data_IF_389356984046
#
_entry.id   IF_389356984046
#
_cell.length_a   1.000
_cell.length_b   1.000
_cell.length_c   1.000
_cell.angle_alpha   90.00
_cell.angle_beta   90.00
_cell.angle_gamma   90.00
#
_symmetry.space_group_name_H-M   'P 1'
#
loop_
_entity.id
_entity.type
_entity.pdbx_description
1 polymer ?
#
# COMPACT_ATOMS: atom_id res chain seq x y z
N UNK A 1 -10.67 13.61 23.66
CA UNK A 1 -9.80 14.16 22.74
C UNK A 1 -10.75 13.59 21.62
N UNK A 2 -11.09 14.01 20.51
CA UNK A 2 -11.19 13.40 18.70
C UNK A 2 -10.01 13.24 18.18
N UNK A 3 -9.96 11.70 18.48
CA UNK A 3 -8.71 10.95 17.19
C UNK A 3 -9.50 10.81 15.67
N UNK A 4 -8.90 11.50 15.14
CA UNK A 4 -9.99 11.90 13.97
C UNK A 4 -8.47 10.64 13.00
N UNK A 5 -9.62 9.47 12.71
CA UNK A 5 -8.70 8.74 11.81
C UNK A 5 -7.87 8.85 10.34
N UNK A 6 -7.21 8.79 10.05
CA UNK A 6 -6.22 8.79 8.51
C UNK A 6 -6.14 7.48 8.28
N UNK A 7 -6.19 7.93 6.55
CA UNK A 7 -5.94 6.72 5.63
C UNK A 7 -4.56 7.07 4.59
N UNK A 8 -3.96 5.55 4.46
CA UNK A 8 -2.57 6.05 3.76
C UNK A 8 -3.70 5.11 2.76
N UNK A 9 -3.58 5.61 1.60
CA UNK A 9 -3.69 4.84 -0.08
C UNK A 9 -2.59 5.10 -1.14
N UNK A 10 -3.07 4.61 -2.05
CA UNK A 10 -2.12 3.97 -3.72
C UNK A 10 -2.88 4.75 -4.65
N UNK A 11 -2.53 5.57 -5.66
CA UNK A 11 -3.12 5.35 -6.96
C UNK A 11 -2.26 5.28 -7.77
N UNK A 12 -2.94 4.03 -9.20
CA UNK A 12 -2.01 3.95 -10.07
C UNK A 12 -2.50 4.66 -11.36
N UNK A 13 -1.42 4.86 -11.76
CA UNK A 13 -1.68 6.02 -13.12
C UNK A 13 -1.45 5.26 -14.12
N UNK A 14 -1.92 5.92 -15.34
CA UNK A 14 -1.81 5.09 -16.88
C UNK A 14 -0.93 4.06 -16.81
N UNK A 15 0.06 5.20 -17.04
CA UNK A 15 1.79 4.41 -17.17
C UNK A 15 1.92 3.53 -15.86
N UNK A 16 1.63 3.21 -15.18
CA UNK A 16 1.88 1.87 -14.18
C UNK A 16 2.60 2.44 -13.18
N UNK A 17 2.82 3.80 -12.99
CA UNK A 17 3.34 4.55 -12.04
C UNK A 17 2.85 4.57 -10.76
N UNK A 18 2.93 4.35 -9.70
CA UNK A 18 2.08 4.65 -8.08
C UNK A 18 2.27 5.74 -7.48
N UNK A 19 1.75 6.68 -7.17
CA UNK A 19 1.46 7.38 -5.95
C UNK A 19 1.19 6.95 -4.87
N UNK A 20 1.70 7.72 -4.19
CA UNK A 20 1.39 7.07 -2.24
C UNK A 20 0.52 8.65 -1.30
N UNK A 21 -0.66 8.72 -0.68
CA UNK A 21 -1.02 9.55 -0.34
C UNK A 21 -1.41 9.58 1.14
N UNK A 22 -1.93 10.08 1.84
CA UNK A 22 -2.54 10.28 3.31
C UNK A 22 -3.94 11.00 3.09
N UNK A 23 -5.00 10.72 4.03
CA UNK A 23 -5.88 11.89 3.69
C UNK A 23 -7.05 11.15 5.13
N UNK A 24 -8.06 12.44 5.48
CA UNK A 24 -9.18 11.77 6.51
C UNK A 24 -10.29 11.49 5.65
N UNK A 25 -10.46 11.48 4.28
CA UNK A 25 -11.25 11.40 3.49
C UNK A 25 -10.81 10.48 1.61
N UNK A 26 -10.60 9.30 1.23
CA UNK A 26 -10.30 8.61 0.48
C UNK A 26 -10.95 9.20 -0.45
N UNK A 27 -12.37 9.10 -0.10
CA UNK A 27 -13.36 8.93 -1.17
C UNK A 27 -13.44 10.72 -1.86
N UNK A 28 -13.38 11.63 -1.10
CA UNK A 28 -13.37 12.92 -1.51
C UNK A 28 -11.78 13.39 -2.43
N UNK A 29 -10.81 12.64 -1.24
CA UNK A 29 -9.22 13.08 -1.65
C UNK A 29 -9.40 12.65 -3.24
N UNK A 30 -9.51 11.15 -3.62
CA UNK A 30 -9.62 10.68 -4.99
C UNK A 30 -10.66 11.18 -5.73
N UNK A 31 -12.01 11.77 -5.68
CA UNK A 31 -11.90 12.86 -6.77
C UNK A 31 -11.26 13.86 -6.57
N UNK A 32 -10.96 14.40 -5.83
CA UNK A 32 -10.23 15.80 -6.61
C UNK A 32 -8.75 15.80 -7.19
N UNK A 33 -8.39 14.52 -7.26
CA UNK A 33 -7.27 13.51 -8.38
C UNK A 33 -8.11 13.52 -9.65
N UNK A 34 -8.83 13.09 -9.43
CA UNK A 34 -9.61 12.62 -11.08
C UNK A 34 -9.84 14.14 -11.72
N UNK A 35 -10.33 15.00 -10.62
CA UNK A 35 -11.16 16.19 -11.39
C UNK A 35 -9.56 17.26 -11.83
N UNK A 36 -8.43 16.80 -11.77
CA UNK A 36 -7.01 17.66 -11.46
C UNK A 36 -6.97 18.56 -10.95
N UNK A 37 -7.55 18.49 -9.96
CA UNK A 37 -7.61 19.52 -8.00
C UNK A 37 -6.95 18.72 -7.17
N UNK A 38 -6.08 17.74 -7.14
CA UNK A 38 -5.56 17.34 -6.40
C UNK A 38 -3.93 17.34 -6.39
N UNK A 39 -3.29 16.49 -5.71
CA UNK A 39 -1.72 16.61 -6.33
C UNK A 39 -1.26 16.75 -7.73
N UNK A 40 -0.23 17.57 -7.95
CA UNK A 40 0.34 17.82 -9.16
C UNK A 40 0.79 16.61 -9.98
N UNK A 41 1.62 15.75 -8.91
CA UNK A 41 2.36 14.92 -9.67
C UNK A 41 1.46 13.83 -10.39
N UNK A 42 -0.34 13.93 -10.04
CA UNK A 42 -1.27 13.37 -10.79
C UNK A 42 -2.16 13.75 -12.11
N UNK A 43 -2.29 15.40 -12.23
CA UNK A 43 -2.64 15.87 -12.76
C UNK A 43 -2.43 15.67 -14.26
N UNK A 44 -3.24 14.96 -15.07
CA UNK A 44 -3.43 14.92 -16.64
C UNK A 44 -2.70 13.45 -16.55
N UNK A 45 -2.33 12.81 -15.51
CA UNK A 45 -2.15 11.32 -15.21
C UNK A 45 -3.22 10.19 -15.68
N UNK A 46 -4.56 10.48 -16.04
CA UNK A 46 -5.40 10.01 -16.12
C UNK A 46 -5.45 8.24 -16.93
N UNK A 47 -6.48 7.34 -16.89
CA UNK A 47 -7.16 7.05 -16.17
C UNK A 47 -6.32 7.05 -14.74
N UNK A 48 -6.96 7.18 -13.38
CA UNK A 48 -6.47 6.88 -12.16
C UNK A 48 -6.93 5.66 -11.27
N UNK A 49 -6.53 4.85 -10.80
CA UNK A 49 -7.16 3.86 -10.27
C UNK A 49 -6.48 3.77 -8.61
N UNK A 50 -7.88 3.68 -7.80
CA UNK A 50 -7.38 3.71 -6.30
C UNK A 50 -7.11 1.90 -5.94
N UNK A 51 -5.92 1.77 -5.68
CA UNK A 51 -5.05 0.19 -5.70
C UNK A 51 -5.17 -0.39 -4.55
N UNK A 52 -4.93 0.75 -3.38
CA UNK A 52 -5.05 0.19 -2.17
C UNK A 52 -5.55 1.22 -1.21
N UNK A 53 -5.67 1.14 0.13
CA UNK A 53 -5.74 1.93 0.88
C UNK A 53 -6.22 1.37 2.21
N UNK A 54 -5.79 1.44 3.45
CA UNK A 54 -5.55 1.32 5.23
C UNK A 54 -5.73 2.38 5.85
N UNK A 55 -6.52 1.98 6.78
CA UNK A 55 -7.19 2.72 8.07
C UNK A 55 -6.04 3.00 9.06
N UNK A 56 -5.32 4.04 9.72
CA UNK A 56 -4.41 4.73 10.07
C UNK A 56 -4.80 5.63 11.50
N UNK A 57 -4.48 5.38 12.95
CA UNK A 57 -5.39 5.56 14.00
C UNK A 57 -5.07 7.23 14.41
N UNK A 58 -3.79 7.68 13.85
CA UNK A 58 -3.70 9.22 13.69
C UNK A 58 -2.93 9.88 12.78
N UNK A 59 -3.06 11.15 12.74
CA UNK A 59 -1.61 11.83 11.64
C UNK A 59 -0.19 11.62 11.73
N UNK A 60 0.25 11.45 12.61
CA UNK A 60 1.78 11.51 12.89
C UNK A 60 2.29 9.80 12.54
N UNK A 61 1.22 8.59 12.79
CA UNK A 61 1.81 7.44 12.62
C UNK A 61 1.15 7.46 10.80
N UNK A 62 0.61 7.90 10.22
CA UNK A 62 -0.22 8.10 8.93
C UNK A 62 1.40 8.97 8.05
N UNK A 63 1.64 9.55 8.44
CA UNK A 63 3.14 10.56 7.94
C UNK A 63 3.93 9.81 7.81
N UNK A 64 4.13 8.96 9.12
CA UNK A 64 5.73 7.73 9.17
C UNK A 64 5.17 7.06 8.24
N UNK A 65 3.81 6.51 8.00
CA UNK A 65 3.78 5.13 7.27
C UNK A 65 4.29 5.72 5.72
N UNK A 66 3.61 7.12 5.70
CA UNK A 66 3.26 7.21 3.73
C UNK A 66 5.83 7.66 3.33
N UNK A 67 5.82 7.85 4.44
CA UNK A 67 7.30 8.16 4.19
C UNK A 67 7.75 6.89 4.27
N UNK A 68 7.63 5.90 4.85
CA UNK A 68 8.12 3.90 4.48
C UNK A 68 7.78 3.70 3.37
N UNK A 69 6.33 3.76 3.07
CA UNK A 69 5.81 3.37 1.97
C UNK A 69 6.48 4.08 0.67
N UNK A 70 6.66 5.21 0.74
CA UNK A 70 7.46 6.33 -0.55
C UNK A 70 8.76 5.91 -0.50
N UNK A 71 9.27 5.02 0.30
CA UNK A 71 11.07 4.61 0.00
C UNK A 71 10.96 3.21 -0.27
N UNK A 72 9.39 2.00 -0.70
CA UNK A 72 9.27 1.00 -1.00
C UNK A 72 9.26 1.04 -2.66
N UNK A 73 10.43 -0.22 -2.95
CA UNK A 73 10.61 -0.35 -4.21
C UNK A 73 9.04 -0.35 -5.33
N UNK A 74 9.08 -0.61 -6.65
CA UNK A 74 8.24 -0.73 -7.12
C UNK A 74 7.29 -1.90 -6.90
N UNK A 75 8.19 -3.10 -6.53
CA UNK A 75 7.67 -4.44 -6.76
C UNK A 75 7.48 -4.88 -5.46
N UNK A 76 7.86 -4.28 -4.22
CA UNK A 76 7.03 -4.26 -2.71
C UNK A 76 6.06 -3.15 -2.57
N UNK A 77 5.81 -2.33 -3.70
CA UNK A 77 4.30 -1.43 -3.84
C UNK A 77 3.32 -2.65 -4.64
N UNK A 78 3.93 -3.04 -5.30
CA UNK A 78 2.83 -3.95 -6.19
C UNK A 78 2.89 -5.53 -5.30
N UNK A 79 3.32 -5.85 -4.61
CA UNK A 79 3.64 -7.10 -3.52
C UNK A 79 2.29 -6.46 -2.44
N UNK A 80 2.13 -5.28 -1.68
CA UNK A 80 1.27 -4.58 -0.98
C UNK A 80 0.24 -4.55 -1.56
N UNK A 81 0.08 -4.10 -2.79
CA UNK A 81 -1.32 -3.69 -3.78
C UNK A 81 -1.77 -5.55 -3.74
N UNK A 82 -0.87 -6.71 -4.07
CA UNK A 82 -1.52 -7.80 -4.06
C UNK A 82 -1.73 -8.49 -3.53
N UNK A 83 -1.58 -7.87 -1.74
CA UNK A 83 -1.42 -9.02 -0.85
C UNK A 83 -2.87 -8.11 0.08
N UNK A 84 -3.06 -6.66 -0.72
CA UNK A 84 -4.17 -6.35 0.62
C UNK A 84 -4.66 -6.29 1.76
N UNK A 85 -2.99 -5.91 2.76
CA UNK A 85 -3.10 -5.80 4.39
C UNK A 85 -4.01 -4.95 4.71
N UNK A 86 -4.81 -5.37 6.08
CA UNK A 86 -5.75 -4.30 6.68
C UNK A 86 -5.07 -3.45 7.43
N UNK A 87 -4.36 -3.97 7.66
CA UNK A 87 -3.25 -2.71 8.55
C UNK A 87 -1.74 -3.06 8.04
N UNK A 88 -1.53 -1.68 7.32
CA UNK A 88 -0.19 -1.43 6.77
C UNK A 88 0.61 -1.39 7.96
N UNK A 89 0.68 -1.12 9.42
CA UNK A 89 1.75 -1.07 10.23
C UNK A 89 2.11 -2.39 10.15
N UNK A 90 1.11 -3.10 10.96
CA UNK A 90 1.83 -4.22 10.80
C UNK A 90 2.71 -5.70 9.72
N UNK A 91 1.66 -4.94 8.75
CA UNK A 91 2.72 -5.42 7.74
C UNK A 91 4.22 -4.78 7.34
N UNK A 92 4.29 -3.49 7.06
CA UNK A 92 5.44 -3.03 7.22
C UNK A 92 6.38 -3.13 7.95
N UNK A 93 5.93 -3.87 9.40
CA UNK A 93 7.06 -3.90 10.92
C UNK A 93 7.68 -5.15 10.40
N UNK A 94 6.63 -6.37 9.58
CA UNK A 94 7.12 -7.42 9.29
C UNK A 94 8.16 -7.75 8.44
N UNK A 95 7.74 -6.82 7.46
CA UNK A 95 8.44 -6.68 6.14
C UNK A 95 9.85 -6.26 6.45
N UNK A 96 10.23 -5.78 7.93
CA UNK A 96 11.76 -5.34 7.84
C UNK A 96 12.23 -6.45 8.64
N UNK A 97 11.73 -7.88 9.23
CA UNK A 97 12.12 -8.74 9.98
C UNK A 97 13.38 -9.43 9.05
N UNK A 98 14.61 -9.67 9.34
CA UNK A 98 15.64 -10.29 8.81
C UNK A 98 14.78 -11.71 8.45
N UNK A 99 14.50 -11.88 7.23
CA UNK A 99 14.31 -13.46 7.31
C UNK A 99 15.35 -14.90 7.41
N UNK A 100 14.90 -15.29 8.33
CA UNK A 100 15.70 -16.22 9.34
C UNK A 100 14.53 -17.28 9.03
N UNK A 101 14.92 -18.45 8.56
CA UNK A 101 13.88 -19.55 7.87
C UNK A 101 12.98 -19.43 6.84
N UNK A 102 14.08 -19.93 5.64
CA UNK A 102 13.54 -19.85 4.42
C UNK A 102 14.46 -21.45 3.89
N UNK A 103 14.83 -22.03 4.69
CA UNK A 103 15.42 -23.63 4.35
C UNK A 103 14.46 -24.48 5.14
N UNK A 104 14.28 -25.25 4.17
CA UNK A 104 12.71 -26.76 4.25
C UNK A 104 12.07 -26.39 3.81
N UNK A 105 11.25 -26.53 2.95
CA UNK A 105 11.04 -28.06 2.10
C UNK A 105 11.34 -28.49 0.88
N UNK A 106 12.39 -29.09 0.59
CA UNK A 106 12.77 -29.52 -0.75
C UNK A 106 12.49 -31.24 -0.73
N UNK A 107 11.25 -31.35 -1.51
CA UNK A 107 11.38 -33.00 -1.69
C UNK A 107 10.75 -34.07 -0.59
N UNK A 108 9.22 -34.54 -0.93
CA UNK A 108 9.36 -35.94 -1.74
C UNK A 108 8.26 -35.98 -2.64
N UNK A 109 8.32 -36.77 -3.61
CA UNK A 109 7.34 -37.32 -4.55
C UNK A 109 7.26 -38.64 -3.97
N UNK A 110 5.89 -39.39 -4.44
CA UNK A 110 5.41 -40.72 -4.55
C UNK A 110 5.57 -41.45 -3.82
N UNK A 111 4.55 -42.02 -3.48
CA UNK A 111 3.99 -43.24 -2.58
C UNK A 111 2.39 -44.06 -2.69
N UNK A 112 2.12 -44.60 -3.72
CA UNK A 112 1.20 -45.38 -4.36
C UNK A 112 -0.31 -45.53 -3.41
N UNK A 113 -1.34 -45.39 -4.42
CA UNK A 113 -2.72 -45.87 -3.73
C UNK A 113 -2.58 -47.38 -4.33
N UNK A 114 -2.98 -48.05 -3.35
CA UNK A 114 -3.76 -49.26 -3.58
C UNK A 114 -4.20 -49.86 -2.13
#
# INVERSE_FOLDING_TARGET
MKSTHWYLYLIRTRNNSLYTGITTDIARRFMQHVSGKGAKALKGKGPLTLVYHSLVEDQGMALKLEYRVKKLSKKQKERLITLQPVCIATYLSEMLVPKIAQSVITHDQNGRNT
#
